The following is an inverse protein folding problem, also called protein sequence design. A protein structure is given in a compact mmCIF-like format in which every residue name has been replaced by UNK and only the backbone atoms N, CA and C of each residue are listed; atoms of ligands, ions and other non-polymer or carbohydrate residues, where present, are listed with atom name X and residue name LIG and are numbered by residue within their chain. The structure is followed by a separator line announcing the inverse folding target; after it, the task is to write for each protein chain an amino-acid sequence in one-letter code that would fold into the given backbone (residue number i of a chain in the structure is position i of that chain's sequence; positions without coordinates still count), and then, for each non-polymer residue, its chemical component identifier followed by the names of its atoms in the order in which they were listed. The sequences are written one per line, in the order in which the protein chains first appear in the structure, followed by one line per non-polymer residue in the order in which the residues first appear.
data_IF_784921926809
#
_entry.id   IF_784921926809
#
_cell.length_a   1.000
_cell.length_b   1.000
_cell.length_c   1.000
_cell.angle_alpha   90.00
_cell.angle_beta   90.00
_cell.angle_gamma   90.00
#
_symmetry.space_group_name_H-M   'P 1'
#
loop_
_entity.id
_entity.type
_entity.pdbx_description
1 polymer ?
#
# COMPACT_ATOMS: atom_id res chain seq x y z
N UNK A 1 -9.22 9.19 -0.02
CA UNK A 1 -8.21 10.19 0.09
C UNK A 1 -7.22 9.88 -0.34
N UNK A 2 -6.51 10.97 -1.73
CA UNK A 2 -6.03 10.82 -2.76
C UNK A 2 -4.65 11.05 -2.57
N UNK A 3 -3.75 10.04 -2.89
CA UNK A 3 -2.23 10.01 -2.59
C UNK A 3 -1.66 11.11 -3.37
N UNK A 4 -0.83 11.86 -2.97
CA UNK A 4 -0.29 12.52 -3.71
C UNK A 4 1.45 12.15 -4.01
N UNK A 5 1.99 12.76 -5.04
CA UNK A 5 3.64 12.53 -4.85
C UNK A 5 4.55 13.70 -4.00
N UNK A 6 4.82 13.28 -3.25
CA UNK A 6 5.96 13.95 -2.53
C UNK A 6 6.95 15.17 -3.46
N UNK A 7 7.14 14.92 -4.63
CA UNK A 7 8.06 15.71 -5.30
C UNK A 7 7.31 17.04 -6.53
N UNK A 8 6.24 16.00 -6.99
CA UNK A 8 5.62 17.28 -7.98
C UNK A 8 3.99 17.58 -7.39
N UNK A 9 3.72 16.91 -6.13
CA UNK A 9 1.90 16.89 -5.95
C UNK A 9 1.20 16.37 -6.61
N UNK A 10 1.31 15.82 -7.55
CA UNK A 10 0.44 14.88 -8.88
C UNK A 10 -0.35 13.93 -7.44
N UNK A 11 -1.48 13.76 -8.43
CA UNK A 11 -2.33 12.66 -7.85
C UNK A 11 -1.90 11.60 -8.01
N UNK A 12 -1.56 10.71 -7.47
CA UNK A 12 -1.04 9.17 -7.43
C UNK A 12 -2.14 7.70 -7.33
N UNK A 13 -2.36 7.02 -7.73
CA UNK A 13 -3.60 5.90 -7.94
C UNK A 13 -2.46 4.82 -7.07
N UNK A 14 -2.77 4.52 -6.30
CA UNK A 14 -2.26 3.35 -5.01
C UNK A 14 -2.40 1.93 -5.92
N UNK A 15 -1.46 1.16 -6.37
CA UNK A 15 -1.38 0.15 -7.25
C UNK A 15 -0.43 -1.02 -6.33
N UNK A 16 -1.25 -2.05 -5.70
CA UNK A 16 -1.25 -3.33 -4.74
C UNK A 16 0.16 -2.78 -3.61
N UNK A 17 0.25 -1.74 -2.96
CA UNK A 17 1.31 -0.97 -2.46
C UNK A 17 2.35 -0.70 -3.12
N UNK A 18 1.73 0.41 -4.12
CA UNK A 18 2.53 0.84 -4.64
C UNK A 18 2.09 2.03 -5.85
N UNK A 19 2.47 3.55 -5.62
CA UNK A 19 2.00 4.55 -6.33
C UNK A 19 2.93 4.85 -7.48
N UNK A 20 2.41 4.84 -8.56
CA UNK A 20 2.79 5.23 -9.69
C UNK A 20 2.82 6.61 -10.14
N UNK A 21 3.55 7.65 -10.08
CA UNK A 21 3.80 8.87 -10.85
C UNK A 21 3.88 9.17 -12.05
N UNK A 22 3.04 9.28 -12.66
CA UNK A 22 2.87 9.67 -14.16
C UNK A 22 4.12 10.72 -14.49
N UNK A 23 3.66 11.57 -14.21
CA UNK A 23 4.46 13.34 -13.71
C UNK A 23 5.82 13.09 -13.56
N UNK A 24 6.55 12.32 -12.22
CA UNK A 24 8.04 12.17 -12.06
C UNK A 24 8.74 10.77 -12.54
N UNK A 25 7.57 9.99 -13.28
CA UNK A 25 7.61 8.31 -13.70
C UNK A 25 8.61 7.86 -12.68
N UNK A 26 7.95 7.84 -11.40
CA UNK A 26 8.46 7.29 -10.60
C UNK A 26 7.33 6.53 -9.46
N UNK A 27 7.87 5.08 -9.30
CA UNK A 27 7.06 4.25 -8.23
C UNK A 27 7.14 4.11 -6.62
N UNK A 28 6.59 4.80 -6.27
CA UNK A 28 6.25 5.29 -4.41
C UNK A 28 6.01 4.28 -3.67
N UNK A 29 6.91 3.59 -2.86
CA UNK A 29 6.46 2.12 -2.11
C UNK A 29 5.43 2.53 -0.84
N UNK A 30 4.56 2.28 -0.92
CA UNK A 30 2.71 2.24 -0.11
C UNK A 30 3.52 1.08 0.83
N UNK A 31 3.40 1.81 2.20
CA UNK A 31 3.06 0.49 3.66
C UNK A 31 1.68 0.01 4.02
N UNK A 32 1.07 -1.26 3.56
CA UNK A 32 0.05 -1.75 3.38
C UNK A 32 0.10 -2.05 4.82
N UNK A 33 -1.23 -1.64 5.53
CA UNK A 33 -1.51 -1.35 6.98
C UNK A 33 -3.51 -1.92 7.36
N UNK A 34 -3.52 -2.72 8.20
CA UNK A 34 -4.43 -3.26 8.46
C UNK A 34 -5.54 -2.45 9.31
N UNK A 35 -6.83 -2.46 8.74
CA UNK A 35 -7.31 -1.23 8.91
C UNK A 35 -7.97 -1.28 10.43
N UNK A 36 -7.93 -2.51 11.32
CA UNK A 36 -8.45 -2.78 12.26
C UNK A 36 -7.43 -2.28 13.50
N UNK A 37 -6.24 -2.41 13.06
CA UNK A 37 -5.05 -2.60 14.00
C UNK A 37 -3.67 -1.02 13.75
N UNK A 38 -4.22 -0.54 12.53
CA UNK A 38 -2.95 0.26 11.82
C UNK A 38 -1.73 -0.24 11.84
N UNK A 39 -1.07 -1.91 12.03
CA UNK A 39 0.07 -2.33 11.92
C UNK A 39 0.07 -3.34 10.55
N UNK A 40 1.76 -2.23 10.37
CA UNK A 40 2.45 -3.52 8.94
C UNK A 40 1.35 -5.00 8.79
N UNK A 41 0.74 -5.05 7.47
CA UNK A 41 0.33 -6.06 7.42
C UNK A 41 1.85 -7.08 6.50
N UNK A 42 1.93 -8.42 6.69
CA UNK A 42 2.59 -9.11 5.87
C UNK A 42 2.18 -9.19 4.48
N UNK A 43 2.97 -8.72 3.17
CA UNK A 43 2.71 -9.11 2.20
C UNK A 43 3.12 -10.21 1.54
N UNK A 44 2.12 -11.05 1.39
CA UNK A 44 2.24 -12.20 0.59
C UNK A 44 2.80 -12.51 -0.70
N UNK A 45 3.34 -12.57 -2.04
CA UNK A 45 3.48 -12.89 -2.75
C UNK A 45 3.74 -14.64 -3.69
N UNK A 46 3.06 -14.91 -4.22
CA UNK A 46 2.49 -16.43 -4.19
C UNK A 46 1.87 -16.25 -5.93
N UNK A 47 2.64 -16.66 -6.63
CA UNK A 47 1.97 -17.40 -8.05
C UNK A 47 1.52 -15.69 -8.71
N UNK A 48 1.69 -14.97 -8.80
CA UNK A 48 1.30 -13.35 -9.76
C UNK A 48 0.84 -12.84 -8.59
N UNK A 49 -0.14 -13.25 -7.48
CA UNK A 49 -1.12 -13.01 -6.62
C UNK A 49 -0.10 -12.29 -5.44
N UNK A 50 -0.52 -11.39 -5.08
CA UNK A 50 -0.30 -10.66 -3.58
C UNK A 50 -1.39 -10.93 -2.58
N UNK A 51 -1.45 -10.53 -1.34
CA UNK A 51 -2.03 -11.14 -0.29
C UNK A 51 -1.50 -10.56 1.16
N UNK A 52 -2.27 -9.71 1.41
CA UNK A 52 -2.40 -9.16 2.50
C UNK A 52 -2.34 -9.47 3.99
N UNK A 53 -1.15 -9.99 4.83
CA UNK A 53 -2.07 -11.01 5.72
C UNK A 53 -1.39 -9.99 7.41
N UNK A 54 -2.55 -9.90 8.54
CA UNK A 54 -2.26 -9.14 9.89
C UNK A 54 -1.59 -10.46 10.47
N UNK A 55 -0.26 -9.81 11.06
CA UNK A 55 0.45 -11.10 12.47
C UNK A 55 -0.59 -10.86 13.65
N UNK A 56 -1.18 -10.09 13.71
CA UNK A 56 -1.71 -9.26 15.15
C UNK A 56 -3.05 -10.24 15.04
N UNK A 57 -3.46 -11.13 14.63
CA UNK A 57 -4.63 -11.86 14.92
C UNK A 57 -6.31 -11.82 14.02
N UNK A 58 -5.83 -10.75 12.92
CA UNK A 58 -6.91 -10.47 12.10
C UNK A 58 -7.22 -10.92 10.63
N UNK A 59 -5.86 -11.87 10.44
CA UNK A 59 -5.86 -13.51 9.04
C UNK A 59 -5.55 -12.04 8.08
N UNK A 60 -6.21 -12.78 7.15
CA UNK A 60 -6.14 -12.26 5.46
C UNK A 60 -6.42 -11.30 5.44
N UNK A 61 -6.54 -9.96 5.23
CA UNK A 61 -7.18 -8.90 4.75
C UNK A 61 -7.00 -8.55 3.28
N UNK A 62 -8.30 -8.28 2.81
CA UNK A 62 -8.95 -7.96 1.59
C UNK A 62 -7.73 -6.80 1.14
N UNK A 63 -7.08 -7.07 -0.14
CA UNK A 63 -6.63 -5.48 -1.23
C UNK A 63 -7.65 -4.28 -0.95
N UNK A 64 -8.80 -4.27 -0.75
CA UNK A 64 -10.04 -3.34 -0.89
C UNK A 64 -9.96 -2.69 0.41
N UNK A 65 -9.95 -3.65 1.72
CA UNK A 65 -9.53 -3.17 3.07
C UNK A 65 -8.16 -2.38 3.86
N UNK A 66 -7.26 -2.76 2.53
CA UNK A 66 -5.89 -2.48 3.31
C UNK A 66 -5.92 -0.75 3.21
N UNK A 67 -5.08 -0.28 4.40
CA UNK A 67 -4.98 0.82 4.45
C UNK A 67 -3.17 1.24 3.82
N UNK A 68 -3.37 1.79 2.50
CA UNK A 68 -2.26 2.27 2.00
C UNK A 68 -1.76 3.70 2.72
N UNK A 69 -0.64 3.64 3.28
CA UNK A 69 -0.13 4.67 3.78
C UNK A 69 1.49 4.68 2.96
N UNK A 70 2.09 6.01 2.67
CA UNK A 70 3.76 6.44 2.38
C UNK A 70 4.38 5.03 2.96
N UNK A 71 5.43 4.69 2.87
CA UNK A 71 6.31 3.94 3.53
C UNK A 71 7.49 5.08 4.38
N UNK A 72 7.07 5.54 5.26
CA UNK A 72 8.47 6.95 5.56
C UNK A 72 9.38 5.87 6.04
N UNK A 73 10.56 6.42 5.43
CA UNK A 73 11.91 5.54 5.84
C UNK A 73 12.57 6.50 6.78
#
# INVERSE_FOLDING_TARGET
MSITCPECQAPLEPQNGVAHCDSCNKDIALEARCPECHQPLQVLKACGAVDYFCQNGHGLISKKRVEFVRAEG
#
